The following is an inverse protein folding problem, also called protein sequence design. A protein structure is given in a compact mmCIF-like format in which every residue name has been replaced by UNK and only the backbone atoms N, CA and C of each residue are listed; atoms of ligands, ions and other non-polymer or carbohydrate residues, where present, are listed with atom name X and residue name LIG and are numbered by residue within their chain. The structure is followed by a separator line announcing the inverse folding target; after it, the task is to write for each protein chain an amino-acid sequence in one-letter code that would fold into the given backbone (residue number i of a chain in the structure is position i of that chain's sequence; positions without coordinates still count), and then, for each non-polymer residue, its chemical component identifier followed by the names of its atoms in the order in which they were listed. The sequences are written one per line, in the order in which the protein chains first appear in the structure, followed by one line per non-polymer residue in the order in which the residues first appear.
data_IF_120100763245
#
_entry.id   IF_120100763245
#
_cell.length_a   1.000
_cell.length_b   1.000
_cell.length_c   1.000
_cell.angle_alpha   90.00
_cell.angle_beta   90.00
_cell.angle_gamma   90.00
#
_symmetry.space_group_name_H-M   'P 1'
#
loop_
_entity.id
_entity.type
_entity.pdbx_description
1 polymer ?
#
# COMPACT_ATOMS: atom_id res chain seq x y z
N UNK A 1 10.78 -10.32 13.47
CA UNK A 1 11.35 -8.99 12.92
C UNK A 1 11.07 -8.00 13.78
N UNK A 2 11.52 -6.61 13.47
CA UNK A 2 11.46 -5.35 14.09
C UNK A 2 10.02 -4.67 14.02
N UNK A 3 9.44 -4.18 15.16
CA UNK A 3 8.17 -3.04 14.84
C UNK A 3 8.41 -1.84 15.01
N UNK A 4 7.66 -1.38 14.24
CA UNK A 4 7.07 0.23 14.13
C UNK A 4 5.79 0.33 14.45
N UNK A 5 5.42 2.01 15.04
CA UNK A 5 4.47 2.87 15.34
C UNK A 5 4.39 3.44 13.74
N UNK A 6 2.99 3.91 13.76
CA UNK A 6 2.55 4.01 12.53
C UNK A 6 2.35 5.53 13.38
N UNK A 7 3.06 6.75 12.98
CA UNK A 7 3.35 7.95 13.65
C UNK A 7 2.81 7.84 15.24
N UNK A 8 1.99 8.70 16.03
CA UNK A 8 2.08 8.81 17.34
C UNK A 8 0.48 8.38 17.76
N UNK A 9 -0.45 7.44 16.86
CA UNK A 9 -1.04 6.80 17.36
C UNK A 9 -1.48 5.74 17.97
N UNK A 10 -0.45 5.10 18.71
CA UNK A 10 0.04 4.12 19.43
C UNK A 10 -0.26 2.79 18.39
N UNK A 11 -0.45 2.70 16.92
CA UNK A 11 -0.80 1.67 16.48
C UNK A 11 0.79 1.04 15.86
N UNK A 12 0.71 -0.40 16.68
CA UNK A 12 2.62 -0.80 16.57
C UNK A 12 1.94 -2.14 15.42
N UNK A 13 3.18 -1.89 14.45
CA UNK A 13 2.83 -3.33 13.49
C UNK A 13 4.44 -3.44 13.04
N UNK A 14 4.83 -4.56 12.47
CA UNK A 14 6.26 -5.05 11.85
C UNK A 14 6.17 -3.94 10.74
N UNK A 15 7.47 -3.81 10.56
CA UNK A 15 8.47 -2.90 10.12
C UNK A 15 8.38 -3.42 8.63
N UNK A 16 7.50 -4.70 7.97
CA UNK A 16 7.12 -4.39 6.81
C UNK A 16 5.75 -5.12 6.88
N UNK A 17 4.65 -4.39 6.09
CA UNK A 17 3.33 -5.44 6.06
C UNK A 17 3.65 -5.85 4.77
N UNK A 18 2.37 -7.05 4.37
CA UNK A 18 2.05 -7.41 3.31
C UNK A 18 0.85 -6.70 2.43
N UNK A 19 0.96 -6.00 1.79
CA UNK A 19 -0.16 -5.91 0.46
C UNK A 19 -0.88 -7.39 -0.33
N UNK A 20 -2.32 -7.27 -0.12
CA UNK A 20 -2.53 -8.42 -0.07
C UNK A 20 -3.21 -8.41 -1.76
N UNK A 21 -3.62 -7.14 -2.03
CA UNK A 21 -4.16 -7.01 -3.19
C UNK A 21 -3.62 -7.97 -4.81
N UNK A 22 -2.93 -7.96 -5.18
CA UNK A 22 -2.55 -9.33 -5.87
C UNK A 22 -2.69 -10.47 -6.11
N UNK A 23 -3.21 -10.87 -4.99
CA UNK A 23 -3.96 -12.39 -4.60
C UNK A 23 -5.25 -12.25 -5.13
N UNK A 24 -5.78 -11.32 -5.21
CA UNK A 24 -7.08 -11.46 -5.65
C UNK A 24 -7.07 -10.57 -7.04
N UNK A 25 -6.58 -9.58 -7.06
CA UNK A 25 -6.84 -8.39 -8.13
C UNK A 25 -5.82 -7.49 -8.71
N UNK A 26 -5.75 -7.43 -9.72
CA UNK A 26 -4.84 -6.17 -10.65
C UNK A 26 -3.84 -6.26 -11.20
N UNK A 27 -2.66 -7.56 -10.49
CA UNK A 27 -1.34 -7.80 -11.23
C UNK A 27 -1.41 -9.40 -12.22
N UNK A 28 -2.31 -9.48 -12.64
CA UNK A 28 -2.35 -10.84 -13.17
C UNK A 28 -3.60 -11.71 -12.69
N UNK A 29 -3.74 -13.10 -13.14
CA UNK A 29 -5.17 -13.61 -12.53
C UNK A 29 -4.39 -14.29 -10.91
N UNK A 30 -6.12 -13.84 -10.25
CA UNK A 30 -6.25 -14.39 -8.79
C UNK A 30 -5.28 -15.73 -9.28
N UNK A 31 -4.86 -15.69 -7.01
CA UNK A 31 -3.89 -16.99 -6.99
C UNK A 31 -4.82 -18.14 -6.91
N UNK A 32 -4.57 -19.12 -6.90
CA UNK A 32 -5.75 -20.41 -5.74
C UNK A 32 -6.06 -19.98 -4.57
N UNK A 33 -7.27 -20.06 -3.87
CA UNK A 33 -7.65 -19.41 -2.16
C UNK A 33 -6.43 -20.48 -1.72
N UNK A 34 -5.91 -21.83 -1.84
CA UNK A 34 -5.32 -22.57 -0.95
C UNK A 34 -4.03 -21.94 -0.87
N UNK A 35 -3.39 -21.40 -2.06
CA UNK A 35 -2.30 -20.60 -2.23
C UNK A 35 -1.83 -19.63 -1.59
N UNK A 36 -3.11 -18.36 -1.99
CA UNK A 36 -3.40 -17.16 -0.95
C UNK A 36 -3.28 -17.37 0.43
N UNK A 37 -4.10 -18.29 0.73
CA UNK A 37 -4.07 -18.45 2.66
C UNK A 37 -2.52 -19.12 2.87
N UNK A 38 -2.04 -20.25 2.40
CA UNK A 38 -1.23 -20.38 2.45
C UNK A 38 0.15 -19.78 2.54
N UNK A 39 0.11 -18.27 1.62
CA UNK A 39 0.95 -17.65 1.67
C UNK A 39 1.08 -16.67 2.89
N UNK A 40 -0.58 -16.33 3.36
CA UNK A 40 -0.75 -14.75 4.41
C UNK A 40 0.01 -15.57 5.44
N UNK A 41 -0.73 -16.78 5.77
CA UNK A 41 0.39 -17.49 7.13
C UNK A 41 1.67 -18.06 6.87
N UNK A 42 2.33 -18.11 5.65
CA UNK A 42 3.43 -18.05 6.07
C UNK A 42 4.34 -16.66 6.20
N UNK A 43 3.81 -15.43 5.96
CA UNK A 43 3.82 -13.85 6.55
C UNK A 43 3.85 -14.46 7.85
N UNK A 44 2.58 -14.22 7.98
CA UNK A 44 2.57 -14.41 9.76
C UNK A 44 3.50 -15.38 10.79
N UNK A 45 4.06 -16.52 10.43
CA UNK A 45 4.90 -17.05 10.73
C UNK A 45 6.43 -16.56 10.82
N UNK A 46 6.59 -15.67 9.67
CA UNK A 46 7.31 -14.93 9.62
C UNK A 46 7.74 -13.41 10.68
N UNK A 47 6.75 -13.26 10.97
CA UNK A 47 6.35 -12.22 11.62
C UNK A 47 6.24 -11.04 11.45
N UNK A 48 5.58 -11.34 9.94
CA UNK A 48 4.22 -10.21 9.46
C UNK A 48 3.61 -10.17 10.49
N UNK A 49 3.02 -8.50 10.87
CA UNK A 49 1.87 -8.98 11.86
C UNK A 49 0.73 -7.63 11.16
N UNK A 50 1.14 -6.77 9.49
CA UNK A 50 0.16 -5.90 9.42
C UNK A 50 0.12 -6.22 8.03
N UNK A 51 -1.48 -6.51 7.58
CA UNK A 51 -2.09 -6.95 6.23
C UNK A 51 -2.78 -6.36 5.74
N UNK A 52 -2.81 -5.69 4.47
CA UNK A 52 -3.52 -4.61 4.04
C UNK A 52 -4.03 -5.21 2.78
N UNK A 53 -5.75 -5.06 2.87
CA UNK A 53 -6.85 -5.07 1.33
C UNK A 53 -7.56 -4.20 1.29
N UNK A 54 -8.57 -4.47 0.41
CA UNK A 54 -9.76 -3.36 0.56
C UNK A 54 -10.83 -3.91 -0.17
N UNK A 55 -12.24 -3.76 -0.09
CA UNK A 55 -13.47 -3.97 -0.82
C UNK A 55 -12.94 -4.42 -1.79
N UNK A 56 -13.16 -3.52 -2.46
CA UNK A 56 -12.78 -3.15 -4.21
C UNK A 56 -12.00 -4.55 -4.52
N UNK A 57 -10.89 -4.99 -4.12
CA UNK A 57 -10.37 -6.18 -4.22
C UNK A 57 -10.65 -7.40 -4.70
N UNK A 58 -11.16 -7.83 -5.91
CA UNK A 58 -12.08 -9.06 -6.50
C UNK A 58 -13.47 -9.05 -6.95
N UNK A 59 -14.15 -8.24 -6.72
CA UNK A 59 -14.29 -7.35 -5.89
C UNK A 59 -14.97 -8.12 -4.11
N UNK A 60 -14.57 -7.86 -3.31
CA UNK A 60 -14.51 -8.44 -2.18
C UNK A 60 -14.17 -9.42 -1.30
N UNK A 61 -13.91 -10.36 -2.77
CA UNK A 61 -13.28 -11.85 -2.40
C UNK A 61 -11.78 -12.23 -1.72
N UNK A 62 -11.10 -10.88 -1.07
CA UNK A 62 -9.82 -10.89 -1.15
C UNK A 62 -9.89 -10.28 0.21
N UNK A 63 -11.33 -10.02 1.22
CA UNK A 63 -10.96 -9.46 2.28
C UNK A 63 -11.88 -10.83 2.88
N UNK A 64 -12.79 -11.60 1.95
CA UNK A 64 -12.94 -13.43 2.37
C UNK A 64 -11.53 -14.07 2.93
N UNK A 65 -10.87 -13.98 1.35
CA UNK A 65 -9.37 -14.91 2.08
C UNK A 65 -8.82 -14.05 2.80
N UNK A 66 -8.56 -13.10 3.02
CA UNK A 66 -7.74 -12.56 4.45
C UNK A 66 -8.28 -13.06 5.47
N UNK A 67 -9.84 -12.60 5.52
CA UNK A 67 -10.22 -12.91 6.97
C UNK A 67 -10.18 -14.32 7.53
N UNK A 68 -10.18 -15.60 5.94
CA UNK A 68 -10.45 -16.82 6.29
C UNK A 68 -8.77 -17.43 6.90
N UNK A 69 -7.63 -16.28 6.28
CA UNK A 69 -6.30 -16.87 6.47
C UNK A 69 -5.92 -16.60 7.95
N UNK A 70 -6.27 -15.43 8.41
CA UNK A 70 -5.62 -14.57 9.75
C UNK A 70 -6.97 -14.88 10.82
N UNK A 71 -7.73 -15.55 10.46
CA UNK A 71 -9.18 -16.10 11.66
C UNK A 71 -8.07 -16.29 12.83
N UNK A 72 -7.20 -17.91 12.59
CA UNK A 72 -6.66 -18.27 13.63
C UNK A 72 -5.34 -17.57 14.67
N UNK A 73 -4.88 -15.75 13.99
CA UNK A 73 -4.09 -15.37 14.16
C UNK A 73 -4.38 -13.98 14.88
N UNK A 74 -5.89 -13.83 14.49
CA UNK A 74 -6.63 -12.08 14.60
C UNK A 74 -6.20 -11.50 15.90
N UNK A 75 -5.68 -11.56 16.94
CA UNK A 75 -4.81 -11.64 18.29
C UNK A 75 -3.63 -11.03 17.95
N UNK A 76 -2.57 -11.10 16.83
CA UNK A 76 -1.15 -11.41 16.79
C UNK A 76 -1.33 -10.53 15.52
N UNK A 77 -2.26 -9.83 14.77
CA UNK A 77 -2.27 -9.26 13.59
C UNK A 77 -2.97 -7.99 13.41
N UNK A 78 -2.80 -6.96 12.82
CA UNK A 78 -3.40 -6.08 12.58
C UNK A 78 -3.66 -5.77 10.61
N UNK A 79 -5.10 -5.70 10.63
CA UNK A 79 -5.73 -5.92 9.22
C UNK A 79 -6.56 -4.45 9.19
N UNK A 80 -5.60 -4.16 7.95
CA UNK A 80 -6.55 -2.53 7.33
C UNK A 80 -7.17 -3.03 6.37
N UNK A 81 -8.26 -2.07 5.94
CA UNK A 81 -8.74 -2.05 4.75
C UNK A 81 -9.69 -1.14 4.40
N UNK A 82 -10.66 -0.86 3.14
CA UNK A 82 -10.71 0.08 2.68
C UNK A 82 -12.27 0.35 1.89
N UNK A 83 -12.49 1.61 2.35
CA UNK A 83 -14.20 2.15 1.52
C UNK A 83 -14.09 3.22 1.43
N UNK A 84 -15.07 3.53 -0.02
CA UNK A 84 -15.03 4.68 -0.66
C UNK A 84 -15.44 4.68 -2.98
N UNK A 85 -15.52 3.32 -2.78
CA UNK A 85 -15.29 2.89 -4.10
C UNK A 85 -16.94 2.43 -4.01
N UNK A 86 -17.80 2.95 -4.86
CA UNK A 86 -18.94 1.96 -5.63
C UNK A 86 -18.65 1.45 -6.53
N UNK A 87 -19.28 -0.15 -6.13
CA UNK A 87 -19.16 -1.68 -6.89
C UNK A 87 -21.11 -1.97 -7.55
N UNK A 88 -20.65 -1.60 -8.36
CA UNK A 88 -21.78 -2.25 -9.10
C UNK A 88 -22.50 -3.28 -8.70
N UNK A 89 -23.79 -3.83 -7.81
CA UNK A 89 -23.85 -5.13 -7.77
C UNK A 89 -24.14 -5.71 -8.55
N UNK A 90 -24.39 -5.46 -10.52
CA UNK A 90 -24.95 -6.27 -10.92
C UNK A 90 -23.37 -7.20 -11.67
N UNK A 91 -22.64 -6.12 -11.72
CA UNK A 91 -21.53 -6.45 -12.48
C UNK A 91 -19.97 -6.60 -11.85
N UNK A 92 -20.31 -6.51 -10.41
CA UNK A 92 -18.88 -5.95 -9.51
C UNK A 92 -17.73 -5.30 -9.73
N UNK A 93 -18.36 -4.32 -10.93
CA UNK A 93 -17.18 -3.46 -11.39
C UNK A 93 -17.20 -2.04 -10.76
N UNK A 94 -15.85 -1.40 -10.40
CA UNK A 94 -16.70 0.35 -9.93
C UNK A 94 -16.84 1.12 -10.98
N UNK A 95 -18.08 1.81 -9.65
CA UNK A 95 -19.26 2.69 -10.61
C UNK A 95 -18.90 3.97 -10.42
N UNK A 96 -17.34 4.19 -9.65
CA UNK A 96 -17.15 5.69 -9.07
C UNK A 96 -17.11 5.92 -7.54
N UNK A 97 -17.07 6.73 -7.40
CA UNK A 97 -16.56 6.92 -5.10
C UNK A 97 -17.66 7.21 -4.81
N UNK A 98 -18.13 6.67 -3.46
CA UNK A 98 -18.91 6.76 -2.68
C UNK A 98 -18.18 7.01 -1.04
N UNK A 99 -18.59 8.08 -0.30
CA UNK A 99 -17.62 8.26 0.61
C UNK A 99 -18.64 8.79 1.65
N UNK A 100 -20.24 8.76 1.26
CA UNK A 100 -21.17 8.71 2.19
C UNK A 100 -21.55 8.43 3.19
N UNK A 101 -21.98 8.79 4.37
CA UNK A 101 -21.88 8.34 6.19
C UNK A 101 -22.70 6.84 6.07
N UNK A 102 -24.09 7.02 5.04
CA UNK A 102 -24.72 5.64 4.78
C UNK A 102 -23.77 4.59 4.25
N UNK A 103 -23.14 4.65 3.45
CA UNK A 103 -22.24 3.86 2.20
C UNK A 103 -21.14 3.22 3.66
N UNK A 104 -20.91 4.45 4.38
CA UNK A 104 -19.36 3.88 4.77
C UNK A 104 -20.17 2.64 5.78
N UNK A 105 -21.07 3.17 6.46
CA UNK A 105 -21.70 2.17 7.15
C UNK A 105 -22.24 1.17 6.92
N UNK A 106 -22.36 0.53 5.36
CA UNK A 106 -22.66 -0.30 4.98
C UNK A 106 -21.48 -1.03 5.20
N UNK A 107 -20.80 -0.90 4.68
CA UNK A 107 -18.98 -0.75 3.92
C UNK A 107 -18.23 -1.50 4.95
N UNK A 108 -18.16 -1.37 6.20
CA UNK A 108 -17.70 -1.34 7.02
C UNK A 108 -18.50 -2.71 8.04
N UNK A 109 -19.45 -2.73 7.93
CA UNK A 109 -20.57 -4.11 8.50
C UNK A 109 -20.28 -5.18 7.61
N UNK A 110 -20.07 -4.85 5.90
CA UNK A 110 -19.86 -5.94 5.01
C UNK A 110 -18.42 -6.58 5.05
N UNK A 111 -17.89 -5.36 5.38
CA UNK A 111 -16.27 -5.81 5.92
C UNK A 111 -15.82 -6.68 6.89
N UNK A 112 -16.17 -6.57 8.17
CA UNK A 112 -16.75 -7.06 9.52
C UNK A 112 -16.61 -8.40 9.52
N UNK A 113 -17.90 -8.99 8.41
CA UNK A 113 -18.34 -10.12 8.00
C UNK A 113 -17.41 -10.69 7.16
N UNK A 114 -16.79 -10.04 6.39
CA UNK A 114 -16.07 -10.70 5.43
C UNK A 114 -14.62 -11.16 5.47
N UNK A 115 -14.20 -9.95 6.73
CA UNK A 115 -12.79 -10.22 7.24
C UNK A 115 -13.02 -11.26 8.82
N UNK A 116 -14.39 -11.71 9.21
CA UNK A 116 -14.50 -12.41 10.68
C UNK A 116 -13.97 -11.97 11.31
N UNK A 117 -14.52 -10.57 11.82
CA UNK A 117 -13.55 -9.80 13.02
C UNK A 117 -14.69 -9.03 13.23
N UNK A 118 -14.63 -8.39 14.51
CA UNK A 118 -15.30 -7.43 15.86
C UNK A 118 -15.17 -6.16 15.16
N UNK A 119 -13.50 -5.85 15.29
CA UNK A 119 -13.22 -4.67 14.85
C UNK A 119 -11.93 -4.70 13.57
N UNK A 120 -11.79 -3.71 12.78
CA UNK A 120 -11.04 -3.04 11.69
C UNK A 120 -9.85 -2.42 12.66
N UNK A 121 -8.80 -2.62 12.55
CA UNK A 121 -7.75 -2.37 12.76
C UNK A 121 -7.16 -0.99 12.53
N UNK A 122 -7.26 -0.60 11.18
CA UNK A 122 -6.98 0.32 10.53
C UNK A 122 -8.02 0.36 9.13
N UNK A 123 -8.91 1.67 9.30
CA UNK A 123 -10.22 1.86 8.06
C UNK A 123 -9.50 2.46 7.41
N UNK A 124 -9.26 2.53 6.00
CA UNK A 124 -8.88 3.86 5.26
C UNK A 124 -9.88 4.59 3.90
N UNK A 125 -10.07 6.11 3.85
CA UNK A 125 -11.00 6.03 2.64
C UNK A 125 -9.98 5.99 1.69
N UNK A 126 -10.56 5.18 0.83
CA UNK A 126 -9.54 4.13 -0.62
C UNK A 126 -8.85 5.51 -1.29
N UNK A 127 -9.93 6.86 -1.67
CA UNK A 127 -10.01 7.83 -2.63
C UNK A 127 -11.07 8.83 -1.92
N UNK A 128 -10.46 9.81 -2.22
CA UNK A 128 -11.19 11.16 -1.20
C UNK A 128 -12.13 11.35 -2.38
N UNK A 129 -13.81 11.22 -2.25
CA UNK A 129 -14.88 11.68 -3.06
C UNK A 129 -14.97 12.98 -2.71
N UNK A 130 -14.64 13.51 -4.28
CA UNK A 130 -15.12 15.13 -3.82
C UNK A 130 -16.33 15.83 -4.02
N UNK A 131 -17.60 14.64 -3.85
CA UNK A 131 -18.68 14.93 -3.64
C UNK A 131 -19.31 15.09 -1.86
N UNK A 132 -18.70 14.53 -1.23
CA UNK A 132 -18.13 14.69 -0.23
C UNK A 132 -17.59 15.10 1.02
N UNK A 133 -17.53 16.47 1.72
CA UNK A 133 -16.91 16.58 2.61
C UNK A 133 -16.09 16.19 3.53
N UNK A 134 -14.90 15.91 3.36
CA UNK A 134 -14.12 15.17 4.31
C UNK A 134 -14.21 15.22 5.50
N UNK A 135 -14.61 16.28 6.29
CA UNK A 135 -15.50 16.37 7.59
C UNK A 135 -16.20 15.53 7.98
N UNK A 136 -17.53 15.27 6.78
CA UNK A 136 -18.18 14.63 7.34
C UNK A 136 -17.96 13.26 7.16
N UNK A 137 -16.92 12.56 6.09
CA UNK A 137 -16.36 10.95 6.03
C UNK A 137 -15.78 10.94 7.35
N UNK A 138 -14.29 12.16 8.07
CA UNK A 138 -13.99 11.87 8.99
C UNK A 138 -14.73 11.73 10.49
N UNK A 139 -16.43 12.26 10.28
CA UNK A 139 -16.61 12.39 11.29
C UNK A 139 -17.83 11.02 11.52
N UNK A 140 -18.14 10.43 10.07
CA UNK A 140 -18.56 9.14 10.38
C UNK A 140 -17.64 7.48 11.10
N UNK A 141 -16.42 8.08 10.43
CA UNK A 141 -15.20 6.88 11.20
C UNK A 141 -14.71 6.99 12.32
N UNK A 142 -15.20 8.59 13.16
CA UNK A 142 -14.97 8.86 14.37
C UNK A 142 -16.22 8.52 14.82
N UNK A 143 -17.84 8.29 14.57
CA UNK A 143 -18.60 7.23 15.36
C UNK A 143 -18.26 5.70 15.25
N UNK A 144 -17.63 5.26 14.24
CA UNK A 144 -17.33 4.07 13.98
C UNK A 144 -16.65 3.32 15.29
N UNK A 145 -15.55 4.42 15.24
CA UNK A 145 -14.22 4.30 16.34
C UNK A 145 -14.97 4.15 17.75
N UNK A 146 -15.61 4.99 18.13
CA UNK A 146 -16.63 4.96 19.21
C UNK A 146 -17.37 3.83 19.47
N UNK A 147 -18.28 3.33 18.64
CA UNK A 147 -18.73 2.35 18.65
C UNK A 147 -17.82 1.00 18.93
N UNK A 148 -16.73 1.30 18.66
CA UNK A 148 -15.40 0.11 18.59
C UNK A 148 -15.34 -1.41 17.25
N UNK A 149 -15.99 -0.29 16.17
CA UNK A 149 -15.82 -1.25 14.59
C UNK A 149 -14.56 -0.88 13.99
N UNK A 150 -14.10 0.07 14.64
CA UNK A 150 -12.51 0.42 13.67
C UNK A 150 -11.95 0.83 14.96
N UNK A 151 -10.59 0.65 14.94
CA UNK A 151 -9.54 1.21 16.01
C UNK A 151 -8.77 2.32 15.37
N UNK A 152 -8.65 2.43 14.19
CA UNK A 152 -8.09 3.16 13.41
C UNK A 152 -8.81 4.47 12.23
N UNK A 153 -8.76 5.29 11.79
CA UNK A 153 -8.53 6.31 10.80
C UNK A 153 -7.32 5.95 10.04
N UNK A 154 -7.45 6.35 8.50
CA UNK A 154 -6.58 6.20 7.85
C UNK A 154 -6.69 6.76 5.88
N UNK A 155 -6.20 7.78 5.11
CA UNK A 155 -6.53 8.32 4.53
C UNK A 155 -5.95 7.64 3.23
N UNK A 156 -6.17 7.41 1.87
CA UNK A 156 -4.98 6.84 0.71
C UNK A 156 -5.51 7.91 -0.09
N UNK A 157 -3.99 8.21 -0.99
CA UNK A 157 -3.82 8.88 -1.85
C UNK A 157 -4.30 10.72 -1.84
N UNK A 158 -4.37 11.02 -0.62
CA UNK A 158 -4.86 12.48 -0.14
C UNK A 158 -4.21 13.62 -0.52
N UNK A 159 -4.19 14.56 -0.89
CA UNK A 159 -3.52 15.78 -0.45
C UNK A 159 -3.71 16.77 0.99
N UNK A 160 -2.29 17.21 0.93
CA UNK A 160 -2.02 18.07 2.11
C UNK A 160 -3.13 18.32 2.60
N UNK A 161 -4.12 19.39 2.14
CA UNK A 161 -5.14 20.26 2.42
C UNK A 161 -6.40 19.27 3.34
N UNK A 162 -6.43 18.17 2.68
CA UNK A 162 -7.57 16.72 2.98
C UNK A 162 -7.64 16.09 4.03
N UNK A 163 -5.84 15.78 4.51
CA UNK A 163 -5.17 15.06 5.23
C UNK A 163 -5.46 16.34 6.50
N UNK A 164 -5.02 17.78 6.64
CA UNK A 164 -5.03 18.09 7.43
C UNK A 164 -6.79 18.57 8.14
N UNK A 165 -7.49 19.00 7.36
CA UNK A 165 -8.84 18.96 7.52
C UNK A 165 -9.71 17.71 8.18
N UNK A 166 -9.60 16.85 7.51
CA UNK A 166 -9.41 15.21 8.08
C UNK A 166 -9.31 15.06 9.38
N UNK A 167 -7.72 15.14 9.79
CA UNK A 167 -6.71 14.88 10.75
C UNK A 167 -7.24 16.09 12.07
N UNK A 168 -7.94 16.99 11.95
CA UNK A 168 -8.53 18.40 12.98
C UNK A 168 -10.22 17.30 13.27
N UNK A 169 -11.16 16.63 12.47
CA UNK A 169 -12.18 16.08 12.97
C UNK A 169 -11.87 14.99 13.78
N UNK A 170 -11.14 14.12 13.05
CA UNK A 170 -10.48 12.37 13.70
C UNK A 170 -9.52 11.84 13.56
N UNK A 171 -8.35 12.06 14.28
CA UNK A 171 -7.08 11.90 14.27
C UNK A 171 -6.61 11.06 13.29
N UNK A 172 -5.77 11.28 11.83
CA UNK A 172 -5.28 10.42 10.68
C UNK A 172 -4.17 9.84 11.32
N UNK A 173 -4.19 8.24 11.33
CA UNK A 173 -3.33 7.02 12.08
C UNK A 173 -2.66 7.12 11.28
N UNK A 174 -2.75 6.81 9.60
CA UNK A 174 -1.64 6.49 8.77
C UNK A 174 -2.43 7.37 7.28
N UNK A 175 -1.25 7.64 6.39
CA UNK A 175 -1.40 7.91 5.23
C UNK A 175 -1.08 6.81 4.42
N UNK A 176 -1.76 6.43 3.48
CA UNK A 176 -1.36 5.13 2.42
C UNK A 176 -1.30 5.99 1.58
N UNK A 177 -0.19 5.77 0.51
CA UNK A 177 0.36 6.48 -1.12
C UNK A 177 1.31 5.61 -1.49
N UNK A 178 1.47 6.12 -3.33
CA UNK A 178 2.79 5.17 -3.94
C UNK A 178 4.27 6.10 -3.24
N UNK A 179 4.71 5.41 -2.65
CA UNK A 179 6.09 6.15 -2.94
C UNK A 179 7.40 4.74 -2.76
N UNK A 180 8.43 4.89 -3.84
CA UNK A 180 9.35 4.13 -3.97
C UNK A 180 10.70 4.92 -5.02
N UNK A 181 11.71 4.71 -5.17
CA UNK A 181 12.97 5.06 -5.60
C UNK A 181 12.24 5.75 -6.95
N UNK A 182 11.29 4.86 -7.98
CA UNK A 182 10.53 5.24 -9.10
C UNK A 182 9.21 6.57 -8.92
N UNK A 183 8.76 6.72 -7.70
CA UNK A 183 7.85 7.48 -7.36
C UNK A 183 8.26 8.47 -6.21
N UNK A 184 8.81 9.59 -5.99
CA UNK A 184 9.31 10.35 -4.91
C UNK A 184 8.56 11.99 -4.57
N UNK A 185 7.43 11.61 -5.66
CA UNK A 185 6.34 13.14 -5.34
C UNK A 185 6.00 13.82 -3.69
N UNK A 186 5.60 12.47 -2.99
CA UNK A 186 5.35 12.71 -1.40
C UNK A 186 6.19 13.32 -1.05
N UNK A 187 7.53 13.29 -0.89
CA UNK A 187 8.63 14.22 -0.53
C UNK A 187 8.35 15.78 -0.42
N UNK A 188 7.95 16.17 -1.09
CA UNK A 188 8.08 17.61 -1.46
C UNK A 188 7.04 18.39 -0.51
N UNK A 189 6.17 17.50 -0.11
CA UNK A 189 4.75 18.28 0.70
C UNK A 189 4.13 17.29 1.80
N UNK A 190 3.79 15.76 1.21
CA UNK A 190 3.19 15.40 2.21
C UNK A 190 3.95 14.39 3.37
N UNK A 191 5.01 13.88 3.26
CA UNK A 191 6.33 13.37 4.08
C UNK A 191 6.16 14.23 5.17
N UNK A 192 6.75 15.65 4.96
CA UNK A 192 6.47 16.95 5.81
C UNK A 192 5.25 17.20 6.82
N UNK A 193 4.34 16.93 5.84
CA UNK A 193 3.01 17.53 7.15
C UNK A 193 2.30 15.99 8.12
N UNK A 194 2.73 14.98 6.95
CA UNK A 194 3.08 13.78 8.15
C UNK A 194 3.86 13.64 9.59
N UNK A 195 5.03 14.27 8.88
CA UNK A 195 5.65 14.42 9.95
C UNK A 195 5.56 15.32 11.41
N UNK A 196 4.56 16.57 10.43
CA UNK A 196 4.49 17.45 11.78
C UNK A 196 2.85 17.07 12.29
N UNK A 197 2.24 16.17 11.61
CA UNK A 197 0.74 16.17 12.14
C UNK A 197 0.80 14.60 12.96
N UNK A 198 2.29 14.14 13.21
CA UNK A 198 2.46 13.10 13.88
C UNK A 198 1.52 11.57 13.30
N UNK A 199 1.72 11.41 11.71
CA UNK A 199 1.04 10.49 10.93
C UNK A 199 1.81 9.41 10.81
N UNK A 200 1.74 8.07 10.47
CA UNK A 200 2.09 7.09 10.16
C UNK A 200 1.96 7.22 8.19
N UNK A 201 2.77 6.68 7.42
CA UNK A 201 3.36 6.82 6.02
C UNK A 201 3.03 4.99 5.93
N UNK A 202 2.29 4.74 4.59
CA UNK A 202 2.44 3.36 4.29
C UNK A 202 1.89 3.44 2.67
N UNK A 203 3.93 3.49 2.25
CA UNK A 203 3.99 3.09 1.33
C UNK A 203 3.09 1.87 0.19
N UNK A 204 2.10 1.93 -0.35
CA UNK A 204 2.04 0.95 -1.69
C UNK A 204 3.09 1.03 -2.85
N UNK A 205 2.92 -0.06 -3.50
CA UNK A 205 3.65 -0.58 -4.82
C UNK A 205 5.26 0.10 -4.53
N UNK A 206 5.95 -0.63 -3.07
CA UNK A 206 7.42 -0.02 -3.31
C UNK A 206 8.12 -0.21 -3.52
N UNK A 207 7.79 -1.56 -4.77
CA UNK A 207 8.60 -2.24 -5.82
C UNK A 207 8.27 -1.60 -6.98
N UNK A 208 7.47 -0.43 -7.06
CA UNK A 208 7.48 -0.39 -8.34
C UNK A 208 6.45 -1.27 -9.62
N UNK A 209 5.81 -1.93 -8.93
CA UNK A 209 4.91 -2.80 -9.45
C UNK A 209 5.70 -3.54 -10.14
N UNK A 210 6.54 -4.18 -9.01
CA UNK A 210 7.81 -5.24 -9.96
C UNK A 210 9.12 -4.38 -10.63
N UNK A 211 8.92 -3.25 -11.06
CA UNK A 211 9.88 -2.93 -11.92
C UNK A 211 11.25 -2.82 -11.32
N UNK A 212 11.26 -2.70 -9.80
CA UNK A 212 12.33 -2.24 -8.88
C UNK A 212 13.40 -3.58 -8.67
N UNK A 213 12.50 -4.81 -8.69
CA UNK A 213 13.22 -5.68 -8.94
C UNK A 213 14.41 -6.48 -9.56
N UNK A 214 14.37 -5.71 -11.27
CA UNK A 214 15.00 -6.11 -12.00
C UNK A 214 14.65 -7.38 -12.97
N UNK A 215 13.56 -7.78 -13.09
CA UNK A 215 12.84 -8.81 -13.28
C UNK A 215 11.59 -8.70 -14.58
N UNK A 216 11.62 -7.10 -14.83
CA UNK A 216 11.16 -6.61 -15.87
C UNK A 216 11.58 -5.63 -17.07
N UNK A 217 11.56 -6.10 -18.26
CA UNK A 217 12.28 -5.50 -18.88
C UNK A 217 11.35 -4.83 -20.28
N UNK A 218 12.26 -4.45 -21.24
CA UNK A 218 11.40 -3.69 -22.42
C UNK A 218 10.11 -5.03 -23.37
N UNK A 219 10.75 -5.98 -22.74
CA UNK A 219 10.48 -7.63 -23.79
C UNK A 219 9.40 -8.08 -22.82
N UNK A 220 9.08 -7.63 -21.60
CA UNK A 220 8.31 -8.58 -20.68
C UNK A 220 6.45 -8.57 -21.36
N UNK A 221 6.05 -9.59 -21.35
CA UNK A 221 4.63 -9.32 -21.55
C UNK A 221 3.72 -9.61 -20.32
N UNK A 222 2.90 -8.85 -20.51
CA UNK A 222 2.10 -8.78 -18.76
C UNK A 222 0.88 -10.13 -19.54
N UNK A 223 0.20 -10.57 -18.39
CA UNK A 223 -0.91 -11.28 -18.75
C UNK A 223 -2.27 -10.43 -19.30
N UNK A 224 -3.20 -10.46 -20.00
CA UNK A 224 -4.13 -9.33 -20.86
C UNK A 224 -5.11 -8.49 -19.01
N UNK A 225 -5.13 -9.25 -18.28
CA UNK A 225 -5.93 -8.58 -16.92
C UNK A 225 -5.12 -7.86 -16.58
N UNK A 226 -3.61 -7.48 -16.78
CA UNK A 226 -2.93 -6.87 -15.80
C UNK A 226 -2.91 -5.97 -16.30
N UNK A 227 -3.20 -5.27 -14.84
CA UNK A 227 -3.35 -3.22 -15.10
C UNK A 227 -1.87 -2.86 -15.10
N UNK A 228 -0.84 -3.39 -15.01
CA UNK A 228 0.44 -2.86 -15.89
C UNK A 228 0.18 -2.55 -16.84
N UNK A 229 -0.72 -3.13 -18.03
CA UNK A 229 -0.94 -3.00 -19.86
C UNK A 229 -1.46 -1.83 -19.74
N UNK A 230 -2.15 -0.74 -19.02
CA UNK A 230 -2.62 0.45 -19.11
C UNK A 230 -1.77 1.32 -18.31
N UNK A 231 -1.02 0.98 -17.54
CA UNK A 231 0.14 2.17 -16.80
C UNK A 231 1.10 2.26 -17.92
N UNK A 232 1.31 3.87 -18.43
CA UNK A 232 1.92 4.83 -19.23
C UNK A 232 3.71 4.56 -18.76
N UNK A 233 3.91 4.26 -17.97
CA UNK A 233 5.52 4.14 -17.41
C UNK A 233 6.02 2.28 -17.58
N UNK A 234 4.74 1.58 -18.21
CA UNK A 234 4.91 0.38 -18.20
C UNK A 234 4.87 0.08 -19.77
N UNK A 235 5.03 1.26 -20.61
CA UNK A 235 5.13 0.94 -22.41
C UNK A 235 6.54 0.28 -21.95
N UNK A 236 7.02 -0.47 -23.44
CA UNK A 236 8.27 -1.08 -23.40
C UNK A 236 9.15 0.31 -23.90
N UNK A 237 8.86 1.25 -24.35
CA UNK A 237 10.22 2.38 -24.51
C UNK A 237 10.16 3.21 -23.08
N UNK A 238 9.03 3.22 -22.17
CA UNK A 238 9.45 3.72 -20.98
C UNK A 238 10.19 2.58 -19.88
N UNK A 239 9.63 1.51 -19.87
CA UNK A 239 10.35 0.85 -19.41
C UNK A 239 11.94 0.51 -19.75
N UNK A 240 12.38 0.79 -20.81
CA UNK A 240 13.56 1.00 -21.67
C UNK A 240 14.36 2.22 -20.68
N UNK A 241 13.38 3.06 -21.23
CA UNK A 241 14.09 4.58 -20.69
C UNK A 241 14.48 4.54 -18.78
N UNK A 242 13.64 4.17 -18.24
CA UNK A 242 13.61 4.15 -16.47
C UNK A 242 14.86 3.45 -16.37
N UNK A 243 15.40 2.14 -17.14
CA UNK A 243 16.09 0.70 -16.52
C UNK A 243 17.33 1.40 -15.82
N UNK A 244 17.66 2.66 -16.10
CA UNK A 244 19.06 3.35 -15.21
C UNK A 244 19.14 3.19 -13.61
N UNK A 245 17.34 3.17 -13.22
CA UNK A 245 16.90 3.62 -12.09
C UNK A 245 17.13 1.51 -11.49
N UNK A 246 16.63 0.89 -12.04
CA UNK A 246 17.06 -0.66 -12.02
C UNK A 246 18.91 -0.89 -12.04
N UNK A 247 19.67 -0.66 -12.78
CA UNK A 247 20.70 -0.58 -12.64
C UNK A 247 21.61 -0.36 -11.57
N UNK A 248 21.15 1.37 -10.85
CA UNK A 248 21.58 1.70 -9.64
C UNK A 248 20.67 0.43 -8.82
N UNK A 249 20.07 0.63 -8.60
CA UNK A 249 19.50 -0.33 -7.89
C UNK A 249 20.49 -2.21 -7.37
N UNK A 250 21.08 -2.40 -8.59
CA UNK A 250 21.79 -3.63 -9.04
C UNK A 250 23.03 -3.24 -8.71
N UNK A 251 23.43 -2.37 -8.67
CA UNK A 251 25.24 -1.74 -8.51
C UNK A 251 25.04 -1.64 -6.74
N UNK A 252 24.27 -1.37 -6.27
CA UNK A 252 24.03 -1.05 -4.39
C UNK A 252 23.92 -2.60 -4.18
N UNK A 253 23.18 -3.16 -5.30
CA UNK A 253 22.65 -4.43 -4.16
C UNK A 253 24.01 -5.60 -4.06
N UNK A 254 24.57 -5.60 -5.48
CA UNK A 254 26.01 -6.28 -5.12
C UNK A 254 27.04 -6.06 -4.26
N UNK A 255 27.09 -4.34 -3.97
CA UNK A 255 28.34 -4.28 -2.78
C UNK A 255 27.83 -4.95 -1.08
N UNK A 256 26.26 -4.73 -1.44
CA UNK A 256 25.43 -5.59 -0.08
C UNK A 256 25.44 -6.74 0.28
N UNK A 257 25.62 -7.32 -0.76
CA UNK A 257 25.20 -8.77 -1.06
C UNK A 257 23.25 -8.91 -1.04
N UNK A 258 22.92 -8.02 -1.76
CA UNK A 258 21.77 -8.41 -1.06
C UNK A 258 21.06 -8.33 -2.87
N UNK A 259 19.58 -8.31 -2.81
CA UNK A 259 18.93 -7.84 -4.27
C UNK A 259 18.48 -6.51 -4.73
N UNK A 260 18.09 -6.29 -5.85
CA UNK A 260 17.31 -4.82 -5.96
C UNK A 260 16.68 -4.50 -5.08
N UNK A 261 15.31 -5.59 -4.86
CA UNK A 261 14.31 -5.62 -4.26
C UNK A 261 14.06 -5.39 -2.99
N UNK A 262 15.57 -5.79 -2.10
CA UNK A 262 15.60 -6.10 -0.25
C UNK A 262 16.38 -4.16 -0.84
N UNK A 263 17.15 -4.12 -1.74
CA UNK A 263 17.90 -2.19 -1.26
C UNK A 263 16.98 -1.09 -1.18
N UNK A 264 15.54 -1.50 -2.65
CA UNK A 264 14.32 -0.62 -2.69
C UNK A 264 13.58 -0.52 -1.41
N UNK A 265 13.53 -1.60 -0.68
CA UNK A 265 12.39 -1.30 0.48
C UNK A 265 13.62 -1.12 1.79
N UNK A 266 14.91 -1.66 1.60
CA UNK A 266 15.88 -1.09 2.60
C UNK A 266 15.66 0.50 2.74
N UNK A 267 15.87 0.91 1.60
CA UNK A 267 15.59 2.32 1.13
C UNK A 267 14.64 2.96 1.73
N UNK A 268 13.26 2.93 1.78
CA UNK A 268 12.06 2.77 2.56
C UNK A 268 12.07 3.23 3.67
N UNK A 269 12.89 1.94 4.43
CA UNK A 269 12.63 1.90 5.53
C UNK A 269 13.66 3.04 6.00
N UNK A 270 14.33 3.28 5.41
CA UNK A 270 15.67 4.20 5.81
C UNK A 270 15.16 5.24 6.02
N UNK A 271 14.01 6.06 5.39
CA UNK A 271 13.57 7.14 5.16
C UNK A 271 13.04 7.95 6.58
N UNK A 272 12.35 6.86 7.07
CA UNK A 272 11.49 7.26 8.20
C UNK A 272 11.27 6.38 9.57
N UNK A 273 11.37 6.49 10.48
CA UNK A 273 10.93 5.01 11.78
C UNK A 273 9.31 4.51 11.63
N UNK A 274 8.63 6.22 11.17
CA UNK A 274 7.27 5.36 10.96
C UNK A 274 6.31 5.34 9.72
N UNK A 275 7.10 5.03 8.68
CA UNK A 275 7.18 4.56 7.15
C UNK A 275 7.21 2.96 7.40
N UNK A 276 5.85 2.02 6.91
CA UNK A 276 5.90 0.91 7.09
C UNK A 276 5.15 0.27 5.45
N UNK A 277 6.23 -0.01 4.52
CA UNK A 277 5.99 -0.31 3.21
C UNK A 277 5.53 -1.39 3.53
N UNK A 278 4.19 -1.97 2.32
CA UNK A 278 3.29 -2.98 2.00
C UNK A 278 3.61 -3.70 0.75
N UNK A 279 4.94 -4.49 0.47
CA UNK A 279 4.64 -5.01 -0.85
C UNK A 279 4.13 -6.07 -0.65
N UNK A 280 3.77 -6.71 -2.39
CA UNK A 280 2.67 -7.89 -2.09
C UNK A 280 3.38 -8.59 -3.09
N UNK A 281 2.79 -10.00 -2.71
CA UNK A 281 3.81 -11.18 -3.74
C UNK A 281 2.58 -11.96 -3.91
N UNK A 282 2.82 -12.97 -4.79
CA UNK A 282 1.86 -14.18 -5.06
C UNK A 282 2.89 -15.51 -4.44
N UNK A 283 3.97 -15.64 -4.14
CA UNK A 283 5.14 -16.56 -3.86
C UNK A 283 5.68 -16.12 -2.49
N UNK A 284 5.82 -17.53 -1.67
CA UNK A 284 6.70 -17.61 -0.41
C UNK A 284 8.02 -17.38 -0.80
N UNK A 285 9.09 -17.66 -1.73
CA UNK A 285 9.96 -17.08 -2.14
C UNK A 285 10.26 -15.52 -2.34
N UNK A 286 9.43 -14.91 -3.07
CA UNK A 286 9.91 -13.29 -2.96
C UNK A 286 9.03 -12.61 -1.77
N UNK A 287 8.35 -13.41 -0.92
CA UNK A 287 8.21 -12.85 0.25
C UNK A 287 9.13 -13.13 1.51
N UNK A 288 9.89 -13.99 1.61
CA UNK A 288 10.96 -13.90 1.99
C UNK A 288 12.39 -13.21 1.62
N UNK A 289 12.72 -12.93 0.62
CA UNK A 289 13.00 -12.14 0.06
C UNK A 289 12.95 -10.73 -0.19
N UNK A 290 11.58 -10.48 -0.05
CA UNK A 290 11.25 -8.77 0.12
C UNK A 290 11.63 -8.46 2.30
N UNK A 291 11.23 -9.77 2.96
CA UNK A 291 11.23 -9.70 4.34
C UNK A 291 13.01 -9.42 4.60
N UNK A 292 13.73 -9.94 4.17
CA UNK A 292 15.18 -9.95 4.03
C UNK A 292 15.32 -8.36 4.34
N UNK A 293 14.64 -7.42 3.37
CA UNK A 293 15.51 -6.17 3.64
C UNK A 293 15.15 -5.43 5.15
N UNK A 294 14.51 -5.71 5.72
CA UNK A 294 14.38 -5.41 7.31
C UNK A 294 15.93 -5.79 7.61
N UNK A 295 17.27 -6.67 7.53
CA UNK A 295 18.19 -6.69 7.85
C UNK A 295 19.19 -5.98 6.96
N UNK A 296 19.30 -5.51 5.80
CA UNK A 296 19.84 -4.80 4.94
C UNK A 296 20.11 -2.96 6.05
N UNK A 297 21.34 -3.15 6.25
CA UNK A 297 21.91 -1.73 6.56
C UNK A 297 22.33 -0.80 5.63
N UNK A 298 21.90 0.13 5.45
CA UNK A 298 22.22 1.60 3.96
C UNK A 298 22.43 2.55 5.21
N UNK A 299 24.09 2.78 5.09
CA UNK A 299 24.72 3.98 5.61
C UNK A 299 24.14 4.76 5.23
N UNK A 300 24.71 6.23 5.93
CA UNK A 300 24.33 7.12 5.40
C UNK A 300 25.32 7.44 4.08
N UNK A 301 26.30 7.29 3.72
CA UNK A 301 26.77 6.89 2.57
C UNK A 301 26.14 6.53 1.33
N UNK A 302 26.09 5.41 1.87
CA UNK A 302 24.87 4.73 0.47
C UNK A 302 23.77 5.10 0.21
N UNK A 303 22.86 6.14 1.10
CA UNK A 303 21.38 6.57 1.40
C UNK A 303 21.82 7.89 0.56
N UNK A 304 23.32 8.97 0.77
CA UNK A 304 23.62 9.64 -0.39
C UNK A 304 23.75 9.22 -1.72
N UNK A 305 24.46 8.14 -2.18
CA UNK A 305 24.72 7.99 -2.76
C UNK A 305 23.42 7.85 -3.97
N UNK A 306 22.74 6.74 -3.19
CA UNK A 306 21.01 6.94 -3.43
C UNK A 306 20.56 7.85 -4.50
N UNK A 307 20.35 8.26 -3.19
CA UNK A 307 19.26 9.46 -3.56
C UNK A 307 20.76 10.76 -4.83
N UNK A 308 21.27 10.97 -4.41
CA UNK A 308 22.13 11.79 -5.86
C UNK A 308 21.95 11.30 -7.34
N UNK A 309 22.45 9.55 -7.11
CA UNK A 309 22.60 9.16 -8.50
C UNK A 309 20.99 9.13 -9.03
N UNK A 310 19.41 8.91 -8.44
CA UNK A 310 18.10 8.25 -8.30
C UNK A 310 17.85 10.32 -9.01
N UNK A 311 18.51 11.16 -8.11
CA UNK A 311 17.93 12.65 -8.90
C UNK A 311 18.15 12.86 -9.87
N UNK A 312 19.33 12.03 -10.79
CA UNK A 312 19.22 12.63 -12.20
C UNK A 312 19.01 11.89 -13.04
N UNK A 313 18.42 11.23 -12.68
CA UNK A 313 17.43 9.62 -13.61
C UNK A 313 16.15 10.34 -13.93
N UNK A 314 15.56 10.95 -14.67
CA UNK A 314 14.60 11.45 -15.55
C UNK A 314 13.16 9.94 -15.25
N UNK A 315 12.20 10.28 -14.72
CA UNK A 315 11.40 8.89 -14.71
C UNK A 315 10.70 8.93 -16.15
N UNK A 316 10.32 8.41 -16.74
CA UNK A 316 9.53 8.34 -18.28
C UNK A 316 8.03 7.65 -17.91
N UNK A 317 7.06 8.49 -18.17
CA UNK A 317 5.93 7.85 -18.41
C UNK A 317 5.01 8.37 -17.23
N UNK A 318 3.32 8.70 -17.13
CA UNK A 318 2.83 8.73 -15.86
C UNK A 318 2.87 8.03 -15.34
N UNK A 319 2.57 7.90 -13.85
CA UNK A 319 1.99 7.31 -12.86
C UNK A 319 0.68 6.59 -13.19
N UNK A 320 -0.41 6.70 -13.34
CA UNK A 320 -1.58 6.51 -13.45
C UNK A 320 -2.06 6.67 -15.16
N UNK A 321 -2.55 6.49 -15.64
CA UNK A 321 -3.83 6.82 -16.90
C UNK A 321 -4.45 8.06 -16.22
N UNK A 322 -4.97 9.11 -17.34
CA UNK A 322 -5.19 10.67 -16.48
C UNK A 322 -6.83 10.01 -16.24
N UNK A 323 -7.57 9.11 -16.10
CA UNK A 323 -8.95 9.32 -15.23
C UNK A 323 -8.67 8.99 -14.30
N UNK A 324 -7.55 7.76 -13.93
CA UNK A 324 -7.19 7.20 -12.50
C UNK A 324 -6.39 8.23 -11.51
N UNK A 325 -5.30 9.16 -12.36
CA UNK A 325 -4.57 10.62 -12.43
C UNK A 325 -5.41 11.33 -11.71
N UNK A 326 -6.93 11.89 -11.89
CA UNK A 326 -8.00 12.38 -11.46
C UNK A 326 -8.09 12.20 -10.05
N UNK A 327 -8.01 11.20 -9.77
CA UNK A 327 -8.71 10.37 -8.35
C UNK A 327 -7.71 11.01 -7.36
N UNK A 328 -6.18 11.14 -7.51
CA UNK A 328 -5.41 10.92 -6.40
C UNK A 328 -4.70 12.28 -6.19
N UNK A 329 -4.28 12.65 -5.16
CA UNK A 329 -3.80 14.09 -4.48
C UNK A 329 -5.19 15.29 -4.62
N UNK A 330 -6.20 15.07 -3.64
CA UNK A 330 -7.36 15.37 -3.83
C UNK A 330 -7.46 15.82 -2.46
#
# INVERSE_FOLDING_TARGET
METRKLGKSGLEVSALGLGCMGLSFGLGPAVDKKDGIALIRAAVERGVTFFDTAEVYGPFTNEELVGEALAPFRDRVKIATKFGFKIDPSTGKQAGLDSRPEHIREVVEASLKRLKTDAIDLFYQHRVDPNVPIEEVAGEVKELIQQGKVKHFGLSEAGVQTIRRAHAVQPVTALQSEYSLWWREPEAEVIPTLEELGIGFVPFSPLGKGFLTGKIDEKTAFDSSDFRNIVPRFSPEARKANQAVVDLLGRIAEQKEATPAQIALAWLLAQKPWMVPIPGTTQVSRLEENLGAVNIKLTADDLREIDSAASKIKVEGARYPEHLQKMVGR
#
